data_IF_639262702880
#
_entry.id   IF_639262702880
#
_cell.length_a   1.000
_cell.length_b   1.000
_cell.length_c   1.000
_cell.angle_alpha   90.00
_cell.angle_beta   90.00
_cell.angle_gamma   90.00
#
_symmetry.space_group_name_H-M   'P 1'
#
loop_
_entity.id
_entity.type
_entity.pdbx_description
1 polymer ?
#
# COMPACT_ATOMS: atom_id res chain seq x y z
N UNK A 1 -1.04 5.61 -11.46
CA UNK A 1 -0.48 5.95 -10.43
C UNK A 1 0.23 5.22 -9.85
N UNK A 2 1.48 6.08 -8.81
CA UNK A 2 2.54 4.75 -8.27
C UNK A 2 2.33 4.71 -7.32
N UNK A 3 2.19 3.26 -6.86
CA UNK A 3 1.97 2.79 -5.58
C UNK A 3 2.99 2.97 -4.77
N UNK A 4 3.25 3.13 -3.82
CA UNK A 4 5.14 2.97 -3.01
C UNK A 4 4.53 2.83 -1.16
N UNK A 5 5.27 2.01 -0.95
CA UNK A 5 5.43 1.67 0.51
C UNK A 5 7.02 1.29 0.94
N UNK A 6 7.29 1.97 2.53
CA UNK A 6 8.12 0.95 2.56
C UNK A 6 8.26 -0.02 4.17
N UNK A 7 8.97 -0.88 4.54
CA UNK A 7 8.56 -1.77 5.25
C UNK A 7 9.78 -2.76 5.94
N UNK A 8 9.72 -2.23 7.34
CA UNK A 8 11.04 -2.28 8.23
C UNK A 8 10.74 -3.38 9.21
N UNK A 9 11.71 -4.56 9.08
CA UNK A 9 11.28 -5.59 10.69
C UNK A 9 11.82 -4.90 11.38
N UNK A 10 10.88 -4.49 11.86
CA UNK A 10 11.24 -3.37 13.76
C UNK A 10 9.73 -2.97 13.67
N UNK A 11 9.57 -2.83 15.23
CA UNK A 11 8.24 -3.09 16.41
C UNK A 11 8.64 -1.70 16.91
N UNK A 12 9.67 -0.84 16.63
CA UNK A 12 9.84 0.28 16.87
C UNK A 12 9.46 1.38 16.14
N UNK A 13 8.05 1.42 16.17
CA UNK A 13 7.24 2.35 15.02
C UNK A 13 7.41 4.03 15.59
N UNK A 14 7.64 3.80 17.19
CA UNK A 14 7.81 5.93 17.84
C UNK A 14 9.41 6.26 17.19
N UNK A 15 10.38 5.36 16.93
CA UNK A 15 11.34 5.60 16.66
C UNK A 15 11.65 5.62 15.10
N UNK A 16 10.91 4.71 14.31
CA UNK A 16 10.64 4.90 12.94
C UNK A 16 10.47 6.67 12.37
N UNK A 17 9.51 6.80 13.19
CA UNK A 17 8.29 7.91 12.82
C UNK A 17 9.11 9.09 13.28
N UNK A 18 10.08 8.95 14.42
CA UNK A 18 10.91 10.47 15.10
C UNK A 18 11.92 10.52 13.96
N UNK A 19 12.99 9.94 13.81
CA UNK A 19 13.65 9.50 13.01
C UNK A 19 13.63 9.88 11.38
N UNK A 20 12.53 9.34 11.01
CA UNK A 20 12.02 10.49 9.32
C UNK A 20 11.57 12.14 9.64
N UNK A 21 11.06 11.98 10.83
CA UNK A 21 10.75 13.58 10.81
C UNK A 21 12.42 14.61 10.90
N UNK A 22 13.22 13.94 11.69
CA UNK A 22 14.18 14.49 11.86
C UNK A 22 15.15 14.19 10.85
N UNK A 23 15.38 13.67 10.02
CA UNK A 23 15.71 13.38 8.53
C UNK A 23 15.22 14.24 7.64
N UNK A 24 14.28 14.53 7.57
CA UNK A 24 12.95 15.36 6.86
C UNK A 24 13.59 17.00 7.02
N UNK A 25 13.24 17.32 8.27
CA UNK A 25 14.27 18.43 8.71
C UNK A 25 15.51 18.92 8.37
N UNK A 26 16.09 17.98 8.65
CA UNK A 26 17.94 17.82 8.01
C UNK A 26 18.07 17.93 6.63
N UNK A 27 16.93 17.64 5.75
CA UNK A 27 16.75 17.78 3.89
C UNK A 27 15.66 19.22 4.06
N UNK A 28 15.69 20.01 5.06
CA UNK A 28 15.31 21.20 4.71
C UNK A 28 13.64 20.99 4.73
N UNK A 29 13.28 20.13 5.02
CA UNK A 29 11.42 20.20 5.22
C UNK A 29 11.15 20.72 6.39
N UNK A 30 9.74 21.88 6.14
CA UNK A 30 9.07 22.02 7.36
C UNK A 30 8.18 20.72 7.29
N UNK A 31 7.85 20.53 8.54
CA UNK A 31 7.32 19.42 9.30
C UNK A 31 5.57 20.44 9.46
N UNK A 32 4.44 19.71 9.06
CA UNK A 32 3.17 20.28 9.87
C UNK A 32 1.82 19.44 9.41
N UNK A 33 0.99 19.51 10.13
CA UNK A 33 -0.05 19.02 10.28
C UNK A 33 -1.20 19.15 9.70
N UNK A 34 -2.12 18.55 8.63
CA UNK A 34 -3.24 18.41 7.47
C UNK A 34 -4.61 18.19 8.40
N UNK A 35 -4.07 17.95 9.55
CA UNK A 35 -5.14 17.26 10.15
C UNK A 35 -5.58 18.56 11.34
N UNK A 36 -5.00 19.70 11.46
CA UNK A 36 -5.74 20.90 12.32
C UNK A 36 -6.28 22.06 11.42
N UNK A 37 -6.85 22.95 12.32
CA UNK A 37 -8.15 23.66 12.35
C UNK A 37 -7.22 24.95 11.30
N UNK A 38 -5.74 24.61 10.92
CA UNK A 38 -5.51 25.77 10.28
C UNK A 38 -4.78 25.45 8.82
N UNK A 39 -5.30 26.34 7.73
CA UNK A 39 -5.14 25.91 6.30
C UNK A 39 -3.70 25.91 5.82
N UNK A 40 -3.41 24.84 5.92
CA UNK A 40 -1.44 23.77 5.50
C UNK A 40 -1.47 24.61 4.13
N UNK A 41 0.34 25.38 4.60
CA UNK A 41 0.72 26.03 3.12
C UNK A 41 0.74 24.81 2.26
N UNK A 42 0.48 25.32 0.42
CA UNK A 42 0.88 24.47 -0.51
C UNK A 42 2.41 24.57 -0.47
N UNK A 43 3.10 23.03 -0.61
CA UNK A 43 4.35 22.77 -0.59
C UNK A 43 4.68 22.51 -2.39
N UNK A 44 5.91 22.97 -3.19
CA UNK A 44 5.89 22.41 -3.96
C UNK A 44 6.82 20.73 -3.75
N UNK A 45 6.95 20.16 -3.18
CA UNK A 45 7.80 19.00 -2.68
C UNK A 45 7.18 18.62 -1.32
N UNK A 46 5.91 18.01 -1.34
CA UNK A 46 5.01 17.57 -0.30
C UNK A 46 5.58 15.85 -0.16
N UNK A 47 6.21 15.77 1.21
CA UNK A 47 6.32 13.95 1.67
C UNK A 47 5.28 14.28 2.76
N UNK A 48 3.80 12.81 2.36
CA UNK A 48 2.98 12.59 3.15
C UNK A 48 3.07 11.02 3.63
N UNK A 49 2.85 10.78 4.55
CA UNK A 49 3.45 9.52 5.34
C UNK A 49 2.30 8.75 6.68
N UNK A 50 1.90 7.61 6.58
CA UNK A 50 1.67 7.36 7.93
C UNK A 50 2.61 5.94 8.18
N UNK A 51 3.06 6.42 9.28
CA UNK A 51 3.81 5.05 10.08
C UNK A 51 2.59 3.97 10.84
N UNK A 52 2.62 2.88 10.20
CA UNK A 52 1.66 1.49 10.84
C UNK A 52 1.60 1.03 12.22
N UNK A 53 0.77 0.48 12.82
CA UNK A 53 1.34 -0.15 14.02
C UNK A 53 2.05 -1.35 13.44
N UNK A 54 2.90 -2.14 14.60
CA UNK A 54 3.61 -3.23 14.36
C UNK A 54 2.71 -3.98 13.86
N UNK A 55 2.79 -5.37 13.08
CA UNK A 55 2.59 -6.59 12.69
C UNK A 55 3.34 -7.81 12.21
N UNK A 56 2.86 -8.63 12.74
CA UNK A 56 4.13 -9.43 12.59
C UNK A 56 4.93 -9.36 13.04
N UNK A 57 6.26 -8.46 13.59
CA UNK A 57 7.30 -8.19 13.60
C UNK A 57 7.69 -6.82 12.43
N UNK A 58 6.68 -6.60 11.77
CA UNK A 58 6.77 -5.22 10.65
C UNK A 58 6.28 -4.33 10.65
N UNK A 59 7.04 -2.67 10.53
CA UNK A 59 6.33 -1.80 10.66
C UNK A 59 6.45 -0.96 8.95
N UNK A 60 4.54 -0.79 8.15
CA UNK A 60 5.38 -0.56 7.32
C UNK A 60 4.53 1.32 7.15
N UNK A 61 5.55 1.85 6.55
CA UNK A 61 5.30 3.21 5.82
C UNK A 61 4.46 3.33 4.40
N UNK A 62 3.24 4.02 4.87
CA UNK A 62 2.26 3.88 3.80
C UNK A 62 2.40 5.66 3.09
N UNK A 63 2.85 5.57 1.45
CA UNK A 63 3.38 6.50 0.92
C UNK A 63 4.41 6.36 0.50
N UNK A 64 4.96 7.79 -0.39
CA UNK A 64 6.41 7.35 -0.58
C UNK A 64 7.04 8.85 0.18
N UNK A 65 8.26 7.83 0.64
CA UNK A 65 9.21 8.05 1.21
C UNK A 65 9.88 8.67 0.93
N UNK A 66 10.70 9.99 0.95
CA UNK A 66 12.01 10.30 0.56
C UNK A 66 13.00 9.91 0.41
N UNK A 67 13.42 9.23 -0.43
CA UNK A 67 14.54 8.60 -1.39
C UNK A 67 15.71 8.37 -0.24
N UNK A 68 16.25 9.82 -0.05
CA UNK A 68 17.32 10.18 0.96
C UNK A 68 17.32 9.47 2.34
N UNK A 69 16.10 9.73 2.95
CA UNK A 69 15.84 9.25 4.19
C UNK A 69 16.23 8.03 4.28
N UNK A 70 16.24 7.25 3.10
CA UNK A 70 15.94 5.50 3.43
C UNK A 70 17.36 4.90 3.64
N UNK A 71 18.64 6.07 3.67
CA UNK A 71 20.09 5.57 4.01
C UNK A 71 20.00 5.57 5.43
N UNK A 72 19.51 6.72 6.12
CA UNK A 72 19.34 6.89 7.95
C UNK A 72 18.38 6.02 8.49
N UNK A 73 17.53 5.85 7.62
CA UNK A 73 16.36 4.86 8.06
C UNK A 73 17.11 3.57 8.69
N UNK A 74 17.89 2.94 7.59
CA UNK A 74 18.70 1.34 7.27
C UNK A 74 19.77 1.40 8.30
N UNK A 75 20.41 2.33 8.82
CA UNK A 75 21.15 2.24 10.32
C UNK A 75 20.14 1.65 11.25
N UNK A 76 18.92 2.21 11.53
CA UNK A 76 18.17 1.38 12.29
C UNK A 76 17.51 -0.17 12.44
N UNK A 77 16.79 -0.23 11.07
CA UNK A 77 16.69 -1.39 10.32
C UNK A 77 16.85 -1.50 8.73
N UNK A 78 16.54 -3.02 8.10
CA UNK A 78 16.78 -2.77 6.83
C UNK A 78 15.35 -2.25 6.66
N UNK A 79 15.24 -1.77 5.17
CA UNK A 79 13.98 -0.85 4.18
C UNK A 79 14.17 -1.53 3.06
N UNK A 80 12.97 -1.91 3.71
CA UNK A 80 12.34 -2.41 1.93
C UNK A 80 11.10 -1.65 1.14
N UNK A 81 11.33 -0.66 0.24
CA UNK A 81 11.25 0.14 -0.61
C UNK A 81 10.62 -0.59 -1.45
N UNK A 82 9.10 -0.46 -1.70
CA UNK A 82 8.57 -1.14 -2.92
C UNK A 82 7.23 -0.12 -3.47
N UNK A 83 7.67 0.30 -4.91
CA UNK A 83 7.16 0.68 -5.79
C UNK A 83 6.85 0.02 -6.93
N UNK A 84 5.28 0.67 -7.82
CA UNK A 84 4.75 -0.04 -8.86
C UNK A 84 4.25 0.99 -9.32
N UNK A 85 4.25 1.10 -10.78
CA UNK A 85 3.19 1.71 -11.66
C UNK A 85 2.60 0.74 -12.78
N UNK A 86 2.10 -0.21 -12.86
CA UNK A 86 1.36 -0.77 -13.55
C UNK A 86 2.14 -1.94 -14.02
N UNK A 87 3.20 -1.55 -15.14
CA UNK A 87 3.97 -2.49 -15.58
C UNK A 87 5.44 -2.70 -14.94
N UNK A 88 5.36 -1.65 -14.45
CA UNK A 88 7.25 -1.47 -13.79
C UNK A 88 6.77 -1.51 -12.43
N UNK A 89 7.65 -2.63 -11.77
CA UNK A 89 7.85 -2.83 -10.21
C UNK A 89 9.22 -2.16 -9.92
N UNK A 90 9.50 -1.78 -8.67
CA UNK A 90 10.78 -0.89 -8.25
C UNK A 90 10.43 -1.53 -6.93
N UNK A 91 11.89 -2.47 -6.49
CA UNK A 91 12.44 -3.00 -5.39
C UNK A 91 13.91 -2.53 -4.90
N UNK A 92 13.43 -2.09 -4.06
CA UNK A 92 15.40 -1.47 -3.11
C UNK A 92 15.22 -1.84 -2.07
N UNK A 93 16.40 -2.47 -1.49
CA UNK A 93 16.28 -2.68 -0.17
C UNK A 93 17.46 -2.00 0.79
N UNK A 94 17.74 -1.01 1.29
CA UNK A 94 18.63 -0.34 1.96
C UNK A 94 19.14 -0.89 3.29
N UNK A 95 19.82 -1.02 3.87
CA UNK A 95 20.20 -1.68 5.32
C UNK A 95 22.50 -1.18 5.39
N UNK A 96 22.23 -0.79 6.99
CA UNK A 96 23.78 -0.31 7.38
C UNK A 96 23.96 0.58 6.15
N UNK A 97 23.20 1.90 6.60
CA UNK A 97 23.50 3.36 5.65
C UNK A 97 23.28 3.59 4.65
N UNK A 98 22.95 2.42 3.36
CA UNK A 98 23.06 2.40 2.03
C UNK A 98 22.19 1.79 1.26
N UNK A 99 22.12 1.97 0.20
CA UNK A 99 21.32 0.54 -0.95
C UNK A 99 22.21 -1.09 -0.95
N UNK A 100 21.97 -2.02 -0.66
CA UNK A 100 22.33 -2.96 -0.76
C UNK A 100 21.06 -4.19 -1.23
N UNK A 101 22.46 -5.37 -1.68
CA UNK A 101 21.73 -6.33 -2.29
C UNK A 101 20.28 -7.07 -1.25
N UNK A 102 19.56 -7.41 -2.26
CA UNK A 102 18.25 -8.42 -1.95
C UNK A 102 17.78 -9.39 -1.09
N UNK A 103 19.20 -9.87 -1.31
CA UNK A 103 20.00 -11.27 -0.63
C UNK A 103 20.02 -11.13 0.58
N UNK A 104 19.16 -9.93 1.54
CA UNK A 104 19.73 -9.14 3.17
C UNK A 104 18.11 -9.65 3.22
N UNK A 105 17.22 -9.63 2.40
CA UNK A 105 15.99 -10.36 2.98
C UNK A 105 15.69 -11.63 3.60
N UNK A 106 17.13 -12.41 3.00
CA UNK A 106 17.32 -14.01 3.71
C UNK A 106 16.69 -14.34 4.95
N UNK A 107 17.41 -13.78 6.01
CA UNK A 107 16.50 -13.93 7.45
C UNK A 107 14.86 -13.71 7.67
N UNK A 108 14.34 -12.91 6.52
CA UNK A 108 12.68 -12.94 6.96
C UNK A 108 11.87 -13.40 5.99
N UNK A 109 12.50 -14.70 5.21
CA UNK A 109 11.50 -15.99 4.47
C UNK A 109 10.77 -16.54 5.50
N UNK A 110 9.59 -16.76 5.04
CA UNK A 110 8.86 -17.87 5.46
C UNK A 110 9.27 -18.87 5.67
N UNK A 111 8.78 -19.70 6.53
CA UNK A 111 9.67 -21.28 6.55
C UNK A 111 9.28 -21.80 5.25
N UNK A 112 10.21 -22.58 4.87
CA UNK A 112 10.30 -23.61 3.35
C UNK A 112 10.51 -22.75 2.53
N UNK A 113 11.00 -21.43 2.24
CA UNK A 113 11.62 -20.79 1.13
C UNK A 113 13.05 -20.71 1.34
N UNK A 114 13.72 -20.55 0.31
CA UNK A 114 14.94 -20.05 0.71
C UNK A 114 15.67 -19.21 -0.37
N UNK A 115 16.94 -18.59 0.01
CA UNK A 115 17.74 -17.14 -1.08
C UNK A 115 17.03 -17.59 -2.50
N UNK A 116 17.41 -19.08 -3.27
CA UNK A 116 17.17 -19.28 -4.73
C UNK A 116 15.29 -18.76 -4.85
N UNK A 117 14.38 -18.78 -3.94
CA UNK A 117 13.46 -18.38 -4.78
C UNK A 117 13.26 -17.32 -4.50
N UNK A 118 14.22 -16.49 -3.43
CA UNK A 118 14.40 -14.91 -3.90
C UNK A 118 14.73 -14.74 -4.89
N UNK A 119 15.84 -14.95 -5.04
CA UNK A 119 16.62 -14.65 -7.06
C UNK A 119 15.48 -15.22 -7.95
N UNK A 120 14.75 -16.18 -8.14
CA UNK A 120 13.79 -16.19 -8.94
C UNK A 120 12.35 -15.35 -8.89
N UNK A 121 12.26 -14.83 -7.95
CA UNK A 121 11.08 -14.26 -7.60
C UNK A 121 11.41 -12.55 -8.21
N UNK A 122 12.91 -12.15 -8.35
CA UNK A 122 13.19 -11.22 -9.38
C UNK A 122 13.60 -11.21 -10.26
N UNK A 123 13.86 -12.30 -10.65
CA UNK A 123 14.79 -12.79 -12.41
C UNK A 123 13.46 -13.02 -13.08
N UNK A 124 12.22 -13.87 -12.17
CA UNK A 124 10.71 -14.10 -13.36
C UNK A 124 10.51 -12.62 -13.99
N UNK A 125 10.41 -11.24 -13.78
CA UNK A 125 10.47 -10.38 -14.53
C UNK A 125 11.23 -10.23 -15.78
N UNK A 126 12.31 -10.60 -15.55
CA UNK A 126 13.35 -10.41 -16.62
C UNK A 126 12.62 -11.32 -18.22
N UNK A 127 12.30 -12.67 -17.72
CA UNK A 127 11.41 -13.68 -18.34
C UNK A 127 10.34 -12.66 -19.10
N UNK A 128 9.33 -12.17 -18.46
CA UNK A 128 7.77 -11.45 -18.88
C UNK A 128 8.35 -10.28 -19.46
N UNK A 129 9.53 -9.55 -19.71
CA UNK A 129 9.58 -8.77 -20.26
C UNK A 129 10.27 -8.91 -21.53
N UNK A 130 10.95 -10.07 -21.98
CA UNK A 130 10.97 -10.35 -23.05
C UNK A 130 10.50 -11.43 -23.92
N UNK A 131 9.22 -11.46 -23.17
CA UNK A 131 8.01 -11.78 -24.10
C UNK A 131 7.16 -11.25 -24.56
N UNK A 132 7.21 -9.69 -25.40
CA UNK A 132 5.59 -9.42 -26.51
C UNK A 132 5.82 -10.14 -27.15
N UNK A 133 4.83 -11.60 -27.05
CA UNK A 133 4.36 -11.81 -27.86
C UNK A 133 3.17 -12.49 -27.29
N UNK A 134 1.78 -12.76 -27.98
CA UNK A 134 0.25 -12.72 -27.79
C UNK A 134 0.58 -13.81 -27.06
N UNK A 135 0.21 -14.48 -25.66
CA UNK A 135 -1.21 -15.33 -25.52
C UNK A 135 -1.34 -15.96 -24.12
N UNK A 136 -2.49 -16.22 -23.52
CA UNK A 136 -3.13 -16.37 -22.59
C UNK A 136 -2.09 -17.35 -21.46
N UNK A 137 -1.90 -16.77 -20.48
CA UNK A 137 -0.93 -17.89 -19.63
C UNK A 137 -1.96 -17.92 -18.16
N UNK A 138 -2.97 -18.13 -18.44
CA UNK A 138 -3.66 -18.80 -16.94
C UNK A 138 -2.83 -18.94 -15.83
N UNK A 139 -2.52 -18.32 -14.67
CA UNK A 139 -1.34 -18.62 -13.79
C UNK A 139 -2.34 -20.02 -12.86
N UNK A 140 -1.59 -21.13 -12.55
CA UNK A 140 -2.59 -22.52 -11.86
C UNK A 140 -3.18 -21.58 -10.94
N UNK A 141 -4.16 -21.82 -10.75
CA UNK A 141 -5.31 -22.11 -9.28
C UNK A 141 -4.14 -22.74 -7.56
N UNK A 142 -3.58 -23.76 -7.52
CA UNK A 142 -2.36 -23.78 -7.05
C UNK A 142 -1.46 -22.94 -6.76
N UNK A 143 -0.57 -21.84 -7.55
CA UNK A 143 -0.25 -21.11 -6.89
C UNK A 143 -0.62 -20.01 -6.14
N UNK A 144 -2.05 -19.97 -6.31
CA UNK A 144 -2.79 -19.12 -5.29
C UNK A 144 -3.12 -19.52 -3.63
N UNK A 145 -2.73 -18.23 -2.90
CA UNK A 145 -2.76 -18.48 -1.24
C UNK A 145 -4.37 -19.16 -0.79
N UNK A 146 -4.21 -19.98 0.10
CA UNK A 146 -5.83 -21.02 0.62
C UNK A 146 -6.73 -19.98 0.23
N UNK A 147 -7.14 -18.61 1.00
CA UNK A 147 -8.07 -18.13 0.96
C UNK A 147 -9.10 -17.70 -0.40
N UNK A 148 -8.22 -17.39 -1.67
CA UNK A 148 -8.54 -17.35 -3.07
C UNK A 148 -8.78 -18.17 -3.72
N UNK A 149 -8.14 -19.12 -2.99
CA UNK A 149 -8.66 -20.73 -3.71
C UNK A 149 -9.87 -21.35 -3.18
N UNK A 150 -10.29 -21.04 -1.93
CA UNK A 150 -11.39 -20.96 -0.97
C UNK A 150 -12.57 -20.12 -1.45
N UNK A 151 -12.48 -18.81 -1.65
CA UNK A 151 -13.49 -17.98 -2.63
C UNK A 151 -13.79 -18.16 -3.77
N UNK A 152 -12.91 -18.95 -4.24
CA UNK A 152 -12.99 -19.44 -5.93
C UNK A 152 -14.38 -20.94 -5.61
N UNK A 153 -14.02 -21.47 -5.20
CA UNK A 153 -15.12 -22.54 -4.70
C UNK A 153 -16.65 -23.06 -4.02
N UNK A 154 -16.98 -21.23 -3.76
CA UNK A 154 -18.37 -20.97 -3.10
C UNK A 154 -18.81 -19.79 -3.39
N UNK A 155 -19.07 -19.18 -4.54
CA UNK A 155 -19.41 -18.24 -5.51
C UNK A 155 -20.25 -18.49 -6.03
N UNK A 156 -21.45 -18.58 -6.31
CA UNK A 156 -22.52 -19.04 -7.88
C UNK A 156 -22.32 -18.06 -8.54
N UNK A 157 -21.28 -17.63 -9.28
CA UNK A 157 -21.11 -16.85 -10.46
C UNK A 157 -22.33 -16.00 -10.95
N UNK A 158 -23.37 -16.99 -11.43
CA UNK A 158 -24.78 -16.62 -11.88
C UNK A 158 -25.40 -15.47 -10.62
N UNK A 159 -25.04 -15.68 -9.33
CA UNK A 159 -26.25 -14.84 -8.61
C UNK A 159 -25.50 -13.62 -7.95
N UNK A 160 -24.21 -13.54 -8.38
CA UNK A 160 -23.52 -12.06 -8.00
C UNK A 160 -24.20 -11.35 -9.49
N UNK A 161 -23.96 -11.78 -10.96
CA UNK A 161 -24.13 -11.19 -12.07
C UNK A 161 -25.62 -10.70 -12.04
N UNK A 162 -26.23 -11.30 -11.71
CA UNK A 162 -28.07 -11.05 -11.25
C UNK A 162 -28.13 -10.00 -10.26
N UNK A 163 -27.63 -9.84 -9.48
CA UNK A 163 -27.69 -8.95 -8.68
C UNK A 163 -26.64 -7.16 -9.09
N UNK A 164 -25.50 -7.76 -9.24
CA UNK A 164 -24.95 -6.58 -10.08
C UNK A 164 -25.99 -5.92 -11.15
N UNK A 165 -26.18 -6.73 -11.93
CA UNK A 165 -26.74 -6.75 -12.96
C UNK A 165 -28.36 -5.71 -13.04
N UNK A 166 -29.40 -6.25 -11.48
CA UNK A 166 -29.98 -5.11 -10.81
C UNK A 166 -29.79 -4.14 -10.25
N UNK A 167 -28.68 -3.46 -9.53
CA UNK A 167 -28.05 -2.65 -8.97
C UNK A 167 -27.22 -1.37 -10.18
N UNK A 168 -26.81 -2.30 -11.42
CA UNK A 168 -26.22 -1.53 -12.71
C UNK A 168 -28.00 -1.23 -13.29
N UNK A 169 -28.92 -1.91 -13.41
CA UNK A 169 -29.91 -1.30 -14.39
C UNK A 169 -30.43 0.40 -13.62
N UNK A 170 -30.23 0.31 -12.18
CA UNK A 170 -30.93 1.22 -11.47
C UNK A 170 -29.74 2.58 -11.13
N UNK A 171 -28.79 2.13 -12.10
CA UNK A 171 -27.49 3.12 -11.90
C UNK A 171 -27.55 4.03 -13.17
N UNK A 172 -27.72 3.27 -14.09
CA UNK A 172 -27.67 3.03 -15.99
C UNK A 172 -29.42 3.96 -16.16
N UNK A 173 -29.97 4.14 -15.55
CA UNK A 173 -31.43 4.84 -15.81
C UNK A 173 -31.26 6.13 -15.44
N UNK A 174 -30.34 7.08 -14.48
CA UNK A 174 -29.67 8.18 -14.50
C UNK A 174 -28.28 8.88 -14.89
N UNK A 175 -27.77 7.93 -15.56
CA UNK A 175 -26.64 8.53 -15.95
C UNK A 175 -26.30 8.24 -17.59
N UNK A 176 -26.59 9.01 -18.87
CA UNK A 176 -26.54 8.56 -19.91
C UNK A 176 -24.78 8.27 -20.67
N UNK A 177 -25.09 6.97 -20.13
CA UNK A 177 -24.41 5.89 -21.69
C UNK A 177 -22.80 6.58 -21.70
N UNK A 178 -22.29 5.43 -20.70
CA UNK A 178 -20.37 5.11 -20.68
C UNK A 178 -20.13 4.41 -19.47
N UNK A 179 -20.89 2.96 -20.15
CA UNK A 179 -20.53 2.27 -18.27
C UNK A 179 -18.79 1.82 -18.45
N UNK A 180 -18.24 2.24 -19.45
CA UNK A 180 -16.54 2.28 -19.35
C UNK A 180 -15.76 3.41 -18.76
N UNK A 181 -16.29 5.05 -18.92
CA UNK A 181 -16.10 5.89 -18.10
C UNK A 181 -16.58 6.21 -16.54
N UNK A 182 -17.75 5.21 -16.05
CA UNK A 182 -18.22 5.32 -15.11
C UNK A 182 -17.44 3.89 -14.29
N UNK A 183 -16.97 3.12 -15.03
CA UNK A 183 -16.41 1.91 -14.20
C UNK A 183 -15.05 2.49 -13.94
N UNK A 184 -14.10 3.44 -14.72
CA UNK A 184 -12.90 3.90 -14.68
C UNK A 184 -13.20 4.97 -13.98
N UNK A 185 -14.40 5.86 -13.87
CA UNK A 185 -14.46 7.05 -12.55
C UNK A 185 -14.68 6.32 -11.03
N UNK A 186 -15.09 4.40 -10.93
CA UNK A 186 -15.49 3.92 -9.93
C UNK A 186 -14.40 2.77 -9.21
N UNK A 187 -13.34 2.44 -10.59
CA UNK A 187 -12.67 2.01 -10.28
C UNK A 187 -11.02 2.27 -9.05
N UNK A 188 -11.47 3.94 -8.79
CA UNK A 188 -10.58 4.50 -8.39
C UNK A 188 -8.98 4.98 -8.75
N UNK A 189 -8.26 5.41 -8.01
CA UNK A 189 -7.20 5.46 -7.79
C UNK A 189 -6.47 4.01 -6.83
N UNK A 190 -6.86 3.07 -7.15
CA UNK A 190 -6.85 1.98 -6.28
C UNK A 190 -5.61 1.41 -7.31
N UNK A 191 -3.99 0.53 -6.85
CA UNK A 191 -3.59 0.10 -7.17
C UNK A 191 -3.74 -1.38 -8.24
N UNK A 192 -2.91 -1.53 -9.50
CA UNK A 192 -3.36 -2.52 -9.90
C UNK A 192 -3.26 -3.67 -9.77
N UNK A 193 -3.28 -4.91 -8.62
CA UNK A 193 -2.73 -6.07 -8.34
C UNK A 193 -2.29 -6.88 -9.69
N UNK A 194 -3.14 -6.84 -10.46
CA UNK A 194 -3.00 -7.80 -11.22
C UNK A 194 -2.03 -7.48 -12.84
N UNK A 195 -1.60 -6.37 -12.88
CA UNK A 195 -0.29 -5.55 -13.43
C UNK A 195 0.75 -6.59 -13.24
N UNK A 196 1.46 -6.22 -14.64
CA UNK A 196 2.98 -7.39 -14.06
C UNK A 196 4.03 -6.76 -13.06
N UNK A 197 3.89 -5.73 -12.62
CA UNK A 197 4.28 -4.79 -11.43
C UNK A 197 3.99 -5.56 -10.10
N UNK A 198 2.55 -4.83 -10.48
CA UNK A 198 1.93 -5.56 -9.28
C UNK A 198 1.85 -6.96 -8.81
N UNK A 199 2.21 -8.23 -10.04
CA UNK A 199 2.40 -9.42 -10.14
C UNK A 199 3.60 -9.61 -8.90
N UNK A 200 4.90 -8.83 -9.93
CA UNK A 200 6.22 -9.01 -9.30
C UNK A 200 6.05 -9.47 -7.71
N UNK A 201 5.44 -7.38 -7.21
CA UNK A 201 5.67 -7.25 -6.14
C UNK A 201 4.64 -8.06 -5.03
N UNK A 202 3.70 -9.06 -5.59
CA UNK A 202 2.56 -10.48 -4.81
C UNK A 202 3.63 -11.15 -4.45
N UNK A 203 4.99 -11.50 -5.46
CA UNK A 203 5.67 -12.73 -6.07
C UNK A 203 6.66 -12.51 -4.87
N UNK A 204 7.64 -11.37 -4.78
CA UNK A 204 8.77 -11.37 -3.94
C UNK A 204 7.25 -11.40 -2.25
N UNK A 205 7.01 -10.69 -2.00
CA UNK A 205 5.89 -10.24 -0.53
C UNK A 205 5.83 -11.80 -0.19
N UNK A 206 4.88 -12.31 -0.98
CA UNK A 206 4.56 -13.93 -0.88
C UNK A 206 5.64 -15.18 0.08
N UNK A 207 6.85 -14.96 -0.35
CA UNK A 207 8.29 -15.35 0.39
C UNK A 207 8.39 -14.50 1.73
N UNK A 208 7.89 -13.19 2.18
CA UNK A 208 8.37 -12.51 2.91
C UNK A 208 7.08 -12.89 4.28
N UNK A 209 7.45 -12.97 5.88
CA UNK A 209 7.00 -12.87 6.57
C UNK A 209 6.21 -11.60 7.16
N UNK A 210 5.40 -11.04 5.87
CA UNK A 210 5.24 -9.50 5.37
C UNK A 210 3.57 -9.92 5.94
N UNK A 211 2.57 -9.57 6.94
CA UNK A 211 1.55 -9.42 6.67
C UNK A 211 0.96 -9.39 5.85
N UNK A 212 -0.35 -11.10 5.99
CA UNK A 212 -0.66 -10.77 4.92
C UNK A 212 -2.14 -10.55 4.06
N UNK A 213 -2.36 -9.30 4.70
CA UNK A 213 -3.08 -8.35 4.22
C UNK A 213 -2.52 -6.81 4.03
N UNK A 214 -1.11 -6.77 4.13
CA UNK A 214 -0.48 -5.51 3.74
C UNK A 214 -1.03 -4.45 2.76
N UNK A 215 -1.40 -5.33 1.81
CA UNK A 215 -1.30 -3.78 0.34
C UNK A 215 -3.05 -3.31 0.43
N UNK A 216 -4.07 -4.64 1.60
CA UNK A 216 -5.31 -3.50 1.49
C UNK A 216 -5.64 -2.49 1.86
N UNK A 217 -4.82 -2.14 3.03
CA UNK A 217 -5.08 -0.48 3.36
C UNK A 217 -4.30 0.74 2.33
N UNK A 218 -4.79 1.05 1.98
CA UNK A 218 -4.18 2.52 0.57
C UNK A 218 -3.81 4.15 1.67
N UNK A 219 -3.22 4.72 1.15
CA UNK A 219 -3.28 6.13 2.13
C UNK A 219 -4.13 6.74 2.25
N UNK A 220 -5.22 6.63 1.29
CA UNK A 220 -6.34 7.72 1.01
C UNK A 220 -7.44 7.20 1.84
N UNK A 221 -7.35 5.99 1.72
CA UNK A 221 -8.66 5.38 2.84
C UNK A 221 -8.36 5.60 4.21
N UNK A 222 -7.04 5.55 4.56
CA UNK A 222 -6.22 5.69 5.64
C UNK A 222 -6.68 7.38 5.96
N UNK A 223 -5.76 8.01 5.43
CA UNK A 223 -6.12 9.36 5.51
C UNK A 223 -7.42 10.11 6.24
N UNK A 224 -8.47 9.36 5.49
CA UNK A 224 -9.94 10.21 4.92
C UNK A 224 -10.52 9.62 6.45
N UNK A 225 -10.29 8.55 7.01
CA UNK A 225 -10.30 7.97 8.20
C UNK A 225 -9.88 8.56 9.34
N UNK A 226 -7.95 8.82 9.44
CA UNK A 226 -7.45 9.56 10.24
C UNK A 226 -8.32 10.64 10.79
N UNK A 227 -8.72 11.58 9.35
CA UNK A 227 -9.27 12.90 9.34
C UNK A 227 -10.22 12.93 10.72
N UNK A 228 -11.36 12.23 10.19
CA UNK A 228 -12.47 11.82 10.88
C UNK A 228 -12.43 11.75 12.19
N UNK A 229 -11.63 10.32 12.41
CA UNK A 229 -11.39 10.34 13.88
C UNK A 229 -10.44 11.36 15.05
N UNK A 230 -9.88 11.96 13.82
CA UNK A 230 -8.70 13.23 14.56
C UNK A 230 -9.96 14.25 14.93
N UNK A 231 -10.75 14.64 14.13
CA UNK A 231 -12.00 15.45 14.51
C UNK A 231 -12.97 15.11 15.52
N UNK A 232 -13.38 13.86 15.84
CA UNK A 232 -14.68 13.37 16.55
C UNK A 232 -13.21 13.34 17.90
N UNK A 233 -11.94 13.21 18.31
CA UNK A 233 -10.96 13.10 19.02
C UNK A 233 -11.01 14.84 20.01
N UNK A 234 -10.99 15.63 19.06
CA UNK A 234 -11.16 17.06 19.56
C UNK A 234 -12.55 17.55 19.94
N UNK A 235 -13.73 17.01 19.18
CA UNK A 235 -14.73 17.37 19.56
C UNK A 235 -15.69 15.84 19.18
N UNK A 236 -16.18 15.19 20.57
CA UNK A 236 -17.12 13.91 20.06
C UNK A 236 -18.20 14.17 19.77
N UNK A 237 -18.93 15.24 19.76
CA UNK A 237 -20.06 15.53 18.76
C UNK A 237 -20.18 16.17 17.64
N UNK A 238 -19.02 16.16 17.33
CA UNK A 238 -19.11 16.59 15.80
C UNK A 238 -20.00 15.78 14.96
N UNK A 239 -20.59 16.22 14.47
CA UNK A 239 -22.05 15.74 13.46
C UNK A 239 -20.90 15.03 12.11
N UNK A 240 -21.57 14.00 12.12
CA UNK A 240 -21.00 13.16 11.08
C UNK A 240 -21.99 13.11 9.88
N UNK A 241 -21.14 13.56 8.70
CA UNK A 241 -22.25 13.28 6.89
C UNK A 241 -22.33 12.21 6.61
N UNK A 242 -23.32 12.61 5.73
CA UNK A 242 -23.11 11.01 4.70
C UNK A 242 -22.10 10.30 4.42
N UNK A 243 -22.05 9.02 4.75
CA UNK A 243 -20.82 8.15 4.50
C UNK A 243 -19.24 7.91 5.41
N UNK A 244 -19.77 8.99 6.15
CA UNK A 244 -18.56 9.40 6.57
C UNK A 244 -18.54 8.15 8.12
N UNK A 245 -19.43 7.50 8.52
CA UNK A 245 -19.76 6.26 9.41
C UNK A 245 -18.77 4.72 8.78
N UNK A 246 -19.38 4.67 7.42
CA UNK A 246 -18.44 4.19 6.67
C UNK A 246 -17.43 3.90 6.65
N UNK A 247 -16.83 5.45 6.14
CA UNK A 247 -15.25 5.67 6.25
C UNK A 247 -14.43 5.51 7.06
N UNK A 248 -15.14 5.99 9.02
CA UNK A 248 -14.36 5.43 9.73
C UNK A 248 -14.39 4.05 10.07
N UNK A 249 -15.70 3.10 9.95
CA UNK A 249 -15.31 1.65 10.13
C UNK A 249 -14.63 0.93 9.46
N UNK A 250 -14.04 1.75 8.05
CA UNK A 250 -12.71 0.74 7.10
C UNK A 250 -11.24 1.21 8.19
N UNK A 251 -11.23 2.06 8.93
CA UNK A 251 -10.33 1.59 9.85
C UNK A 251 -10.26 2.00 11.29
N UNK A 252 -11.15 1.31 12.10
CA UNK A 252 -11.49 1.61 13.28
C UNK A 252 -10.41 2.54 14.46
N UNK A 253 -9.36 1.94 13.92
CA UNK A 253 -7.84 2.20 14.60
C UNK A 253 -7.31 3.09 13.86
N UNK A 254 -8.00 4.66 13.18
CA UNK A 254 -6.82 5.52 12.69
C UNK A 254 -6.48 6.46 13.61
N UNK A 255 -6.40 6.62 14.82
CA UNK A 255 -5.45 7.17 15.69
C UNK A 255 -4.01 6.57 16.21
N UNK A 256 -4.06 5.17 16.14
CA UNK A 256 -2.34 4.37 16.57
C UNK A 256 -1.91 4.80 15.43
N UNK A 257 -2.04 5.25 14.00
CA UNK A 257 -1.10 5.52 12.94
C UNK A 257 -0.46 7.00 12.87
N UNK A 258 0.78 7.13 12.88
CA UNK A 258 1.75 7.87 13.13
C UNK A 258 1.72 8.64 11.93
N UNK A 259 0.86 9.98 11.44
CA UNK A 259 1.18 10.97 10.30
C UNK A 259 2.72 11.78 10.57
N UNK A 260 3.06 11.51 8.96
CA UNK A 260 4.67 12.55 9.11
C UNK A 260 3.71 13.26 7.87
N UNK A 261 3.79 14.65 7.84
CA UNK A 261 3.60 15.42 6.74
C UNK A 261 4.63 16.56 6.81
N UNK A 262 5.54 17.26 5.83
CA UNK A 262 6.50 17.81 5.78
C UNK A 262 6.32 18.41 4.45
N UNK A 263 6.89 19.87 4.08
CA UNK A 263 7.29 20.05 2.77
C UNK A 263 8.35 20.90 2.49
N UNK A 264 8.71 21.33 1.52
CA UNK A 264 9.56 22.19 1.09
C UNK A 264 9.07 23.09 -0.28
#
# INVERSE_FOLDING_TARGET
MNWHNLFLPSTETERIATLLRESLVELGYNLYNPFDLIPGKAYTQPVRLFVTPPKDGWTRVLGNPEERVLGTLSNISLCLSLAFDKEKATIKVYAAGGEGDVAKLTPYLKPGHTPLDLQKALTRQIAFETQVDRTDTAIPMSALPDDIQQMAKGVNTKQINKMFGKLMKQVNRQTSGDEAAARALLAGDAPDWSSSGGRHILALTSLLTLPQNWHLLDFVTLRDAYQLHARRQRNANAQLYPGDAEVMAKVPDALHYLPIYAGK
#
